data_IF_155466750070
#
_entry.id   IF_155466750070
#
_cell.length_a   1.000
_cell.length_b   1.000
_cell.length_c   1.000
_cell.angle_alpha   90.00
_cell.angle_beta   90.00
_cell.angle_gamma   90.00
#
_symmetry.space_group_name_H-M   'P 1'
#
loop_
_entity.id
_entity.type
_entity.pdbx_description
1 polymer ?
#
# COMPACT_ATOMS: atom_id res chain seq x y z
N UNK A 1 -82.94 -15.42 10.45
CA UNK A 1 -81.67 -15.92 11.39
C UNK A 1 -79.95 -16.52 10.79
N UNK A 2 -79.39 -16.42 11.15
CA UNK A 2 -77.72 -17.11 10.91
C UNK A 2 -76.97 -16.14 9.69
N UNK A 3 -76.29 -15.18 10.78
CA UNK A 3 -74.97 -14.73 10.37
C UNK A 3 -73.53 -16.23 10.01
N UNK A 4 -73.01 -15.64 8.35
CA UNK A 4 -71.75 -16.59 9.00
C UNK A 4 -70.82 -15.74 8.86
N UNK A 5 -70.23 -15.13 9.87
CA UNK A 5 -68.70 -14.93 9.86
C UNK A 5 -67.43 -15.48 8.91
N UNK A 6 -67.18 -14.62 7.96
CA UNK A 6 -65.95 -14.87 7.30
C UNK A 6 -64.42 -14.41 7.77
N UNK A 7 -63.72 -14.80 8.67
CA UNK A 7 -62.50 -14.53 8.85
C UNK A 7 -61.84 -13.94 7.67
N UNK A 8 -61.38 -12.69 7.50
CA UNK A 8 -61.02 -12.64 6.44
C UNK A 8 -59.24 -12.97 7.53
N UNK A 9 -58.59 -13.81 7.52
CA UNK A 9 -57.02 -14.00 7.16
C UNK A 9 -56.27 -12.89 6.42
N UNK A 10 -56.33 -11.59 5.95
CA UNK A 10 -55.11 -11.31 5.67
C UNK A 10 -53.83 -11.07 6.06
N UNK A 11 -52.94 -12.09 5.50
CA UNK A 11 -51.70 -12.67 5.61
C UNK A 11 -50.41 -11.35 5.84
N UNK A 12 -50.32 -11.30 6.87
CA UNK A 12 -49.13 -10.30 7.40
C UNK A 12 -48.01 -10.65 6.49
N UNK A 13 -47.86 -10.26 5.28
CA UNK A 13 -46.07 -10.56 4.43
C UNK A 13 -45.50 -9.76 5.42
N UNK A 14 -44.16 -10.95 5.98
CA UNK A 14 -42.87 -10.77 6.59
C UNK A 14 -42.72 -10.61 5.19
N UNK A 15 -42.48 -8.96 4.98
CA UNK A 15 -40.71 -8.73 4.16
C UNK A 15 -39.55 -9.49 5.02
N UNK A 16 -38.97 -9.94 4.81
CA UNK A 16 -37.87 -10.77 5.07
C UNK A 16 -37.03 -9.16 4.64
N UNK A 17 -36.33 -9.34 5.76
CA UNK A 17 -35.64 -7.81 6.14
C UNK A 17 -34.19 -7.86 4.62
N UNK A 18 -34.53 -7.38 3.35
CA UNK A 18 -33.34 -7.85 2.58
C UNK A 18 -31.96 -7.44 3.40
N UNK A 19 -31.15 -8.42 3.60
CA UNK A 19 -29.43 -7.64 4.18
C UNK A 19 -29.89 -6.56 3.17
N UNK A 20 -29.21 -5.33 4.40
CA UNK A 20 -29.25 -3.90 3.22
C UNK A 20 -27.70 -3.67 3.15
N UNK A 21 -27.65 -4.01 1.37
CA UNK A 21 -26.59 -3.57 0.78
C UNK A 21 -26.22 -1.79 0.82
N UNK A 22 -24.67 -1.88 1.41
CA UNK A 22 -24.32 -0.37 1.07
C UNK A 22 -24.74 0.59 0.33
N UNK A 23 -25.79 1.44 0.37
CA UNK A 23 -26.57 2.44 -0.25
C UNK A 23 -25.56 3.25 -0.67
N UNK A 24 -25.97 3.87 -2.20
CA UNK A 24 -25.50 5.25 -2.87
C UNK A 24 -25.28 6.18 -2.18
N UNK A 25 -25.70 6.88 -1.37
CA UNK A 25 -25.56 7.85 -0.39
C UNK A 25 -24.97 7.30 0.70
N UNK A 26 -24.72 5.95 1.15
CA UNK A 26 -23.57 5.92 2.21
C UNK A 26 -21.92 6.18 1.50
N UNK A 27 -21.94 5.41 0.19
CA UNK A 27 -20.62 6.01 -0.34
C UNK A 27 -20.45 7.25 -0.65
N UNK A 28 -21.86 8.03 -0.91
CA UNK A 28 -21.42 9.72 -0.92
C UNK A 28 -20.82 10.06 0.42
N UNK A 29 -21.51 9.99 1.16
CA UNK A 29 -21.02 10.51 2.87
C UNK A 29 -19.69 9.82 2.94
N UNK A 30 -19.27 8.56 2.97
CA UNK A 30 -17.56 8.15 2.98
C UNK A 30 -16.98 9.46 2.07
N UNK A 31 -17.39 9.09 0.93
CA UNK A 31 -16.52 10.51 0.01
C UNK A 31 -16.50 11.59 0.50
N UNK A 32 -17.37 12.09 0.95
CA UNK A 32 -17.50 14.08 1.58
C UNK A 32 -16.77 13.88 2.73
N UNK A 33 -16.35 12.32 3.17
CA UNK A 33 -15.40 12.45 5.00
C UNK A 33 -14.21 12.54 4.06
N UNK A 34 -13.94 11.66 3.23
CA UNK A 34 -12.83 11.45 2.37
C UNK A 34 -12.16 12.71 1.65
N UNK A 35 -12.84 13.47 0.92
CA UNK A 35 -12.85 14.89 0.45
C UNK A 35 -12.00 15.76 1.37
N UNK A 36 -12.99 15.94 2.23
CA UNK A 36 -12.41 16.72 4.05
C UNK A 36 -11.15 16.42 4.74
N UNK A 37 -10.74 14.96 4.77
CA UNK A 37 -9.92 14.37 5.34
C UNK A 37 -8.83 14.77 4.43
N UNK A 38 -8.59 14.87 3.35
CA UNK A 38 -7.78 15.11 1.91
C UNK A 38 -7.53 16.36 2.01
N UNK A 39 -8.24 17.57 1.82
CA UNK A 39 -8.89 19.06 1.10
C UNK A 39 -8.36 19.08 -0.10
N UNK A 40 -9.67 17.58 -0.30
CA UNK A 40 -9.81 17.40 -2.02
C UNK A 40 -10.84 17.38 -2.74
N UNK A 41 -11.42 17.17 -3.45
CA UNK A 41 -12.81 17.57 -4.11
C UNK A 41 -13.21 16.55 -5.16
N UNK A 42 -14.39 15.98 -4.57
CA UNK A 42 -15.38 15.24 -5.30
C UNK A 42 -15.35 15.56 -6.96
N UNK A 43 -14.58 14.20 -7.67
CA UNK A 43 -14.93 14.14 -9.30
C UNK A 43 -15.24 12.83 -10.10
N UNK A 44 -15.76 13.28 -11.17
CA UNK A 44 -16.30 12.16 -11.94
C UNK A 44 -15.14 10.91 -12.01
N UNK A 45 -15.38 10.06 -11.25
CA UNK A 45 -14.75 8.54 -11.75
C UNK A 45 -14.90 8.09 -13.03
N UNK A 46 -13.26 7.55 -12.93
CA UNK A 46 -12.62 6.86 -14.25
C UNK A 46 -13.77 5.96 -15.09
N UNK A 47 -13.77 5.61 -16.32
CA UNK A 47 -14.98 5.05 -17.11
C UNK A 47 -14.79 3.78 -16.18
N UNK A 48 -13.37 3.10 -16.72
CA UNK A 48 -13.33 1.49 -15.54
C UNK A 48 -13.91 1.61 -14.38
N UNK A 49 -14.13 2.55 -13.54
CA UNK A 49 -14.82 2.26 -12.47
C UNK A 49 -15.86 2.56 -12.57
N UNK A 50 -16.09 3.63 -12.92
CA UNK A 50 -17.96 3.53 -13.74
C UNK A 50 -18.88 2.63 -13.72
N UNK A 51 -18.11 1.83 -14.77
CA UNK A 51 -18.64 0.61 -15.27
C UNK A 51 -18.72 -0.60 -14.05
N UNK A 52 -17.78 -0.65 -13.22
CA UNK A 52 -17.70 -1.92 -12.26
C UNK A 52 -18.74 -1.32 -11.04
N UNK A 53 -19.15 0.02 -10.94
CA UNK A 53 -20.05 0.33 -10.09
C UNK A 53 -20.77 1.62 -10.12
N UNK A 54 -22.11 1.71 -11.00
CA UNK A 54 -22.44 2.61 -10.91
C UNK A 54 -22.72 4.02 -9.81
N UNK A 55 -22.19 2.90 -8.79
CA UNK A 55 -22.40 4.05 -6.90
C UNK A 55 -21.39 4.27 -6.62
N UNK A 56 -20.20 3.85 -6.95
CA UNK A 56 -18.91 4.64 -7.19
C UNK A 56 -18.77 6.19 -6.75
N UNK A 57 -18.13 6.47 -6.16
CA UNK A 57 -17.63 8.15 -5.85
C UNK A 57 -15.93 8.31 -6.15
N UNK A 58 -15.12 9.10 -6.41
CA UNK A 58 -13.92 9.52 -6.27
C UNK A 58 -13.63 10.69 -5.98
N UNK A 59 -12.11 11.11 -5.58
CA UNK A 59 -12.15 12.08 -4.78
C UNK A 59 -10.70 12.48 -5.25
N UNK A 60 -10.40 13.73 -5.78
CA UNK A 60 -9.08 14.05 -6.19
C UNK A 60 -8.39 14.75 -5.05
N UNK A 61 -7.02 14.56 -4.87
CA UNK A 61 -6.33 15.32 -3.48
C UNK A 61 -4.65 15.66 -4.45
N UNK A 62 -4.17 17.23 -4.36
CA UNK A 62 -3.18 17.12 -4.37
C UNK A 62 -1.58 16.57 -3.93
N UNK A 63 -2.33 15.69 -2.51
CA UNK A 63 -1.65 14.71 -1.54
C UNK A 63 -0.52 14.09 -2.74
N UNK A 64 0.34 13.69 -2.50
CA UNK A 64 1.02 12.16 -2.78
C UNK A 64 -0.08 11.07 -2.10
N UNK A 65 0.22 9.86 -2.63
CA UNK A 65 -0.17 8.76 -2.25
C UNK A 65 -0.07 8.40 -0.69
N UNK A 66 1.29 8.72 -0.11
CA UNK A 66 1.56 8.30 1.10
C UNK A 66 1.26 9.43 2.24
N UNK A 67 1.05 10.87 1.67
CA UNK A 67 0.39 12.15 2.80
C UNK A 67 -1.33 11.92 2.58
N UNK A 68 -2.01 10.93 1.29
CA UNK A 68 -3.50 10.73 1.16
C UNK A 68 -3.74 9.91 2.81
N UNK A 69 -2.75 8.60 2.23
CA UNK A 69 -3.13 7.45 3.25
C UNK A 69 -2.66 8.10 4.54
N UNK A 70 -1.92 8.91 4.59
CA UNK A 70 -1.71 9.01 6.17
C UNK A 70 -2.80 10.46 6.88
N UNK A 71 -3.63 11.29 5.70
CA UNK A 71 -4.44 11.96 6.06
C UNK A 71 -5.56 10.80 5.86
N UNK A 72 -6.71 10.26 5.66
CA UNK A 72 -7.44 9.30 5.71
C UNK A 72 -6.90 8.03 6.88
N UNK A 73 -5.80 8.25 7.39
CA UNK A 73 -6.12 7.39 8.74
C UNK A 73 -6.23 8.27 9.97
N UNK A 74 -5.81 9.77 9.57
CA UNK A 74 -6.14 10.28 10.73
C UNK A 74 -7.37 10.82 11.10
N UNK A 75 -8.23 10.55 9.88
CA UNK A 75 -9.45 10.95 9.93
C UNK A 75 -10.66 9.95 10.94
N UNK A 76 -10.83 10.34 11.86
CA UNK A 76 -11.83 9.38 13.28
C UNK A 76 -12.97 9.41 12.57
N UNK A 77 -13.84 10.14 11.62
CA UNK A 77 -15.02 9.50 10.60
C UNK A 77 -14.87 8.71 9.82
N UNK A 78 -13.70 8.45 9.23
CA UNK A 78 -13.70 7.36 8.17
C UNK A 78 -13.33 5.77 9.40
N UNK A 79 -14.06 4.84 9.88
CA UNK A 79 -13.82 4.02 10.21
C UNK A 79 -13.13 2.99 9.37
N UNK A 80 -11.86 3.00 9.72
CA UNK A 80 -10.94 2.21 8.62
C UNK A 80 -10.88 0.68 9.28
N UNK A 81 -11.34 -0.53 8.22
CA UNK A 81 -10.85 -1.28 8.56
C UNK A 81 -9.76 -2.07 8.40
N UNK A 82 -8.87 -2.61 10.05
CA UNK A 82 -7.31 -2.77 10.41
C UNK A 82 -6.47 -2.00 9.44
N UNK A 83 -5.32 -3.18 8.58
CA UNK A 83 -3.93 -1.90 8.15
C UNK A 83 -4.23 -2.03 6.64
N UNK A 84 -3.81 -0.79 5.92
CA UNK A 84 -4.24 -0.65 4.78
C UNK A 84 -3.08 -1.71 4.04
N UNK A 85 -3.49 -2.49 2.55
CA UNK A 85 -3.08 -3.40 1.73
C UNK A 85 -2.78 -2.70 0.77
N UNK A 86 -1.69 -3.17 -0.38
CA UNK A 86 -1.45 -3.12 -1.42
C UNK A 86 -1.59 -4.34 -2.64
N UNK A 87 -2.38 -4.12 -3.42
CA UNK A 87 -2.69 -5.26 -4.91
C UNK A 87 -1.51 -5.19 -5.74
N UNK A 88 -1.33 -6.45 -6.25
CA UNK A 88 -0.07 -6.91 -7.35
C UNK A 88 -0.06 -5.36 -8.41
N UNK A 89 -1.12 -4.87 -8.26
CA UNK A 89 -1.07 -3.41 -9.23
C UNK A 89 -0.58 -2.15 -8.30
N UNK A 90 0.07 -2.06 -6.93
CA UNK A 90 0.24 -1.07 -6.39
C UNK A 90 -0.55 0.06 -5.55
N UNK A 91 -1.62 -0.05 -5.92
CA UNK A 91 -3.03 0.68 -5.73
C UNK A 91 -2.81 -0.01 -4.29
N UNK A 92 -3.01 1.38 -3.05
CA UNK A 92 -3.25 0.86 -1.54
C UNK A 92 -4.81 1.46 -1.31
N UNK A 93 -5.21 0.26 -0.40
CA UNK A 93 -6.62 0.32 -0.38
C UNK A 93 -6.98 -0.07 1.06
N UNK A 94 -7.89 0.15 1.45
CA UNK A 94 -8.99 -0.35 2.72
C UNK A 94 -10.07 -0.54 2.71
N UNK A 95 -10.89 -0.57 3.82
CA UNK A 95 -11.93 -0.34 3.56
C UNK A 95 -12.64 0.53 4.45
N UNK A 96 -13.83 1.15 4.67
CA UNK A 96 -14.51 1.97 5.75
C UNK A 96 -15.84 0.58 6.38
N UNK A 97 -16.09 0.78 7.41
CA UNK A 97 -16.87 -0.11 8.44
C UNK A 97 -18.01 0.62 8.04
N UNK A 98 -19.64 0.48 7.41
CA UNK A 98 -20.91 0.89 7.93
C UNK A 98 -21.58 0.00 8.14
N UNK A 99 -22.73 0.57 9.27
CA UNK A 99 -24.11 -0.69 9.65
C UNK A 99 -24.28 -1.33 8.53
N UNK A 100 -24.47 -1.11 7.23
CA UNK A 100 -25.10 -1.83 5.81
C UNK A 100 -23.72 -2.25 5.09
N UNK A 101 -22.54 -2.20 5.42
CA UNK A 101 -21.75 -3.18 4.95
C UNK A 101 -20.12 -2.54 4.91
N UNK A 102 -19.75 -2.49 3.66
CA UNK A 102 -18.23 -1.64 3.63
C UNK A 102 -17.88 -1.18 2.44
N UNK A 103 -17.28 -0.03 2.55
CA UNK A 103 -16.82 0.90 1.11
C UNK A 103 -15.19 0.20 1.01
N UNK A 104 -14.72 -0.40 -0.37
CA UNK A 104 -13.54 0.17 -0.57
C UNK A 104 -12.96 1.01 -0.63
N UNK A 105 -12.03 1.63 -0.07
CA UNK A 105 -11.43 2.81 -0.28
C UNK A 105 -10.05 3.22 -1.20
N UNK A 106 -9.76 2.94 -2.60
CA UNK A 106 -8.53 2.71 -2.82
C UNK A 106 -7.75 4.07 -3.37
N UNK A 107 -6.37 4.15 -3.06
CA UNK A 107 -5.59 5.27 -3.32
C UNK A 107 -4.47 5.25 -4.76
N UNK A 108 -5.13 5.42 -5.80
CA UNK A 108 -4.51 5.74 -7.20
C UNK A 108 -3.48 6.52 -7.16
N UNK A 109 -2.33 6.53 -8.45
CA UNK A 109 -1.72 7.83 -8.31
C UNK A 109 -2.46 9.16 -9.31
N UNK A 110 -2.39 10.36 -9.31
CA UNK A 110 -3.57 10.78 -10.19
C UNK A 110 -2.99 10.79 -11.63
N UNK A 111 -3.73 11.16 -12.60
CA UNK A 111 -3.43 11.04 -13.86
C UNK A 111 -2.76 12.03 -14.51
N UNK A 112 -2.41 12.92 -13.62
CA UNK A 112 -1.78 14.15 -14.26
C UNK A 112 -0.32 14.38 -14.11
N UNK A 113 0.44 13.32 -13.43
CA UNK A 113 1.68 13.03 -13.49
C UNK A 113 2.18 14.17 -12.15
N UNK A 114 1.41 14.89 -11.65
CA UNK A 114 2.39 15.70 -10.51
C UNK A 114 2.10 15.25 -9.20
N UNK A 115 1.99 13.83 -8.73
CA UNK A 115 1.77 13.67 -7.77
C UNK A 115 0.91 13.56 -7.08
N UNK A 116 0.03 13.79 -7.49
CA UNK A 116 -1.72 14.08 -7.08
C UNK A 116 -1.97 12.42 -6.53
N UNK A 117 -2.71 12.34 -5.93
CA UNK A 117 -3.47 11.01 -5.66
C UNK A 117 -4.77 10.97 -6.37
N UNK A 118 -5.76 9.80 -6.77
CA UNK A 118 -7.33 9.90 -7.01
C UNK A 118 -7.30 8.44 -5.97
N UNK A 119 -8.60 9.11 -5.11
CA UNK A 119 -9.29 8.08 -4.16
C UNK A 119 -10.17 7.96 -4.77
N UNK A 120 -10.66 6.58 -4.87
CA UNK A 120 -11.74 5.62 -5.59
C UNK A 120 -12.36 4.52 -3.90
N UNK A 121 -13.81 5.12 -3.96
CA UNK A 121 -14.45 4.51 -3.37
C UNK A 121 -15.97 3.64 -4.22
N UNK A 122 -15.84 2.83 -3.52
CA UNK A 122 -16.19 1.57 -4.10
C UNK A 122 -17.35 0.67 -3.00
N UNK A 123 -18.70 0.71 -3.21
CA UNK A 123 -19.39 -0.20 -2.35
C UNK A 123 -18.77 -1.56 -2.55
N UNK A 124 -18.92 -2.26 -1.59
CA UNK A 124 -18.28 -3.55 -1.16
C UNK A 124 -19.28 -4.69 -0.78
N UNK A 125 -20.28 -5.49 -1.01
CA UNK A 125 -21.07 -6.29 -0.31
C UNK A 125 -20.10 -7.29 0.75
N UNK A 126 -19.07 -8.00 0.45
CA UNK A 126 -18.33 -8.88 0.62
C UNK A 126 -17.49 -7.83 2.38
N UNK A 127 -17.28 -8.64 2.92
CA UNK A 127 -16.83 -8.36 4.53
C UNK A 127 -14.98 -8.73 4.67
N UNK A 128 -14.27 -7.66 4.85
CA UNK A 128 -12.79 -7.70 4.51
C UNK A 128 -12.46 -8.89 5.05
N UNK A 129 -11.58 -10.12 4.48
CA UNK A 129 -11.03 -11.13 4.93
C UNK A 129 -10.37 -10.67 6.20
N UNK A 130 -10.36 -11.15 7.84
CA UNK A 130 -9.18 -11.27 8.29
C UNK A 130 -8.22 -11.17 8.16
N UNK A 131 -7.41 -10.32 8.32
CA UNK A 131 -5.97 -9.54 7.89
C UNK A 131 -5.32 -11.19 9.00
N UNK A 132 -4.88 -11.90 8.00
CA UNK A 132 -3.85 -13.24 9.00
C UNK A 132 -2.83 -12.81 9.62
N UNK A 133 -3.07 -12.56 11.33
CA UNK A 133 -2.36 -12.35 12.42
C UNK A 133 -0.86 -12.78 11.65
N UNK A 134 -0.09 -11.76 11.52
CA UNK A 134 1.17 -12.48 11.18
C UNK A 134 1.71 -12.98 12.00
N UNK A 135 1.56 -14.42 11.35
CA UNK A 135 2.39 -15.87 12.04
C UNK A 135 4.12 -15.53 11.84
N UNK A 136 3.98 -14.77 13.14
CA UNK A 136 5.44 -14.77 13.65
C UNK A 136 5.87 -16.31 13.61
N UNK A 137 6.82 -16.70 12.78
CA UNK A 137 7.22 -17.84 12.98
C UNK A 137 7.73 -18.26 14.84
N UNK A 138 7.06 -19.80 14.18
CA UNK A 138 6.80 -20.22 15.81
C UNK A 138 8.45 -20.46 16.13
N UNK A 139 9.67 -20.09 16.98
CA UNK A 139 10.51 -20.07 17.97
C UNK A 139 11.06 -21.81 17.44
N UNK A 140 11.73 -22.20 16.63
CA UNK A 140 12.51 -23.70 16.91
C UNK A 140 13.07 -23.64 18.51
N UNK A 141 13.00 -24.71 19.03
CA UNK A 141 13.92 -25.24 20.46
C UNK A 141 15.56 -25.48 20.40
N UNK A 142 16.29 -24.93 20.96
CA UNK A 142 17.37 -25.14 20.56
C UNK A 142 18.21 -26.28 20.87
N UNK A 143 18.97 -26.96 19.89
CA UNK A 143 20.41 -27.98 20.51
C UNK A 143 21.24 -27.04 20.17
N UNK A 144 22.33 -27.65 21.00
CA UNK A 144 23.43 -26.84 21.49
C UNK A 144 24.22 -26.98 20.59
N UNK A 145 25.65 -26.86 20.43
CA UNK A 145 26.73 -26.57 20.39
C UNK A 145 27.65 -25.41 20.15
N UNK A 146 29.30 -25.79 20.15
CA UNK A 146 29.16 -24.49 21.34
C UNK A 146 30.52 -23.06 20.90
N UNK A 147 30.40 -22.18 21.34
CA UNK A 147 31.80 -21.31 22.00
C UNK A 147 32.51 -20.86 21.22
N UNK A 148 33.08 -19.72 20.42
CA UNK A 148 34.22 -19.27 20.69
C UNK A 148 33.88 -17.33 20.13
N UNK A 149 34.02 -16.78 21.25
CA UNK A 149 33.64 -14.98 21.68
C UNK A 149 34.06 -14.17 20.16
N UNK A 150 33.44 -13.31 20.16
CA UNK A 150 33.04 -11.75 21.00
C UNK A 150 32.24 -11.03 20.47
N UNK A 151 31.28 -10.59 21.81
CA UNK A 151 30.08 -9.45 21.14
C UNK A 151 29.66 -8.66 20.25
N UNK A 152 28.62 -8.72 19.80
CA UNK A 152 27.83 -7.90 19.20
C UNK A 152 25.77 -8.00 19.10
N UNK A 153 25.37 -7.37 19.20
CA UNK A 153 23.67 -7.88 19.22
C UNK A 153 23.30 -8.40 17.66
N UNK A 154 22.99 -9.71 17.69
CA UNK A 154 22.73 -10.07 16.41
C UNK A 154 21.87 -8.96 15.89
N UNK A 155 21.99 -8.67 14.30
CA UNK A 155 21.08 -8.04 13.65
C UNK A 155 19.95 -8.83 13.13
N UNK A 156 18.58 -8.60 12.85
CA UNK A 156 17.78 -8.98 12.07
C UNK A 156 18.18 -9.89 10.81
N UNK A 157 17.95 -11.16 10.45
CA UNK A 157 18.12 -11.90 8.68
C UNK A 157 18.45 -10.91 7.56
N UNK A 158 19.40 -10.56 7.26
CA UNK A 158 19.73 -9.98 6.46
C UNK A 158 18.78 -10.57 5.40
N UNK A 159 18.18 -10.52 4.36
CA UNK A 159 17.68 -11.09 3.35
C UNK A 159 18.88 -11.55 1.81
N UNK A 160 18.40 -13.05 1.78
CA UNK A 160 19.43 -13.53 1.20
C UNK A 160 19.98 -12.88 -0.18
N UNK A 161 21.21 -13.09 -0.80
CA UNK A 161 21.46 -12.50 -1.78
C UNK A 161 21.47 -13.43 -3.11
N UNK A 162 20.44 -13.49 -3.96
CA UNK A 162 20.45 -14.27 -4.96
C UNK A 162 20.86 -13.68 -6.03
N UNK A 163 21.44 -12.95 -6.66
CA UNK A 163 22.25 -12.45 -7.80
C UNK A 163 22.59 -11.08 -7.70
N UNK A 164 23.25 -10.51 -8.59
CA UNK A 164 24.00 -9.25 -9.06
C UNK A 164 22.67 -8.61 -9.59
N UNK A 165 22.44 -7.23 -9.15
CA UNK A 165 21.58 -6.17 -9.95
C UNK A 165 22.22 -5.29 -10.39
N UNK A 166 21.53 -4.62 -11.38
CA UNK A 166 22.17 -3.83 -12.22
C UNK A 166 20.99 -2.94 -12.82
N UNK A 167 20.96 -1.89 -13.81
CA UNK A 167 20.55 -1.31 -15.15
C UNK A 167 21.16 -2.27 -16.11
N UNK A 168 20.06 -2.80 -17.25
CA UNK A 168 20.03 -3.98 -18.45
C UNK A 168 19.06 -3.44 -19.30
N UNK A 169 19.51 -4.18 -20.73
CA UNK A 169 17.61 -3.71 -21.51
C UNK A 169 17.65 -5.31 -21.93
N UNK A 170 16.80 -6.32 -21.83
CA UNK A 170 15.70 -5.30 -21.14
C UNK A 170 15.81 -5.23 -19.43
N UNK A 171 15.07 -4.58 -18.97
CA UNK A 171 15.39 -3.94 -17.38
C UNK A 171 15.52 -5.12 -16.02
N UNK A 172 16.23 -5.57 -15.68
CA UNK A 172 15.85 -6.27 -14.61
C UNK A 172 14.95 -5.90 -13.51
N UNK A 173 14.25 -7.15 -12.99
CA UNK A 173 13.26 -7.18 -12.27
C UNK A 173 12.72 -8.07 -11.96
N UNK A 174 11.84 -8.27 -10.35
CA UNK A 174 11.54 -8.94 -9.26
C UNK A 174 11.89 -8.97 -8.14
N UNK A 175 10.80 -9.60 -6.84
CA UNK A 175 11.12 -9.21 -5.44
C UNK A 175 12.83 -9.01 -5.15
N UNK A 176 13.36 -9.28 -5.71
CA UNK A 176 14.95 -8.93 -4.78
C UNK A 176 15.17 -7.67 -5.34
N UNK A 177 14.58 -6.87 -6.57
CA UNK A 177 14.66 -5.67 -6.84
C UNK A 177 13.79 -4.78 -5.73
N UNK A 178 12.81 -5.33 -6.26
CA UNK A 178 12.02 -4.42 -5.17
C UNK A 178 12.26 -4.69 -3.46
N UNK A 179 13.02 -5.42 -3.43
CA UNK A 179 13.21 -5.24 -1.79
C UNK A 179 14.91 -4.87 -1.48
N UNK A 180 15.90 -4.66 -2.59
CA UNK A 180 16.44 -3.32 -3.01
C UNK A 180 16.20 -2.12 -2.90
N UNK A 181 15.06 -1.90 -3.66
CA UNK A 181 14.65 -0.41 -3.94
C UNK A 181 14.05 -0.23 -2.14
N UNK A 182 13.11 -0.93 -1.68
CA UNK A 182 12.53 -0.42 -0.05
C UNK A 182 13.63 -0.13 0.79
N UNK A 183 14.51 -1.04 0.54
CA UNK A 183 16.04 -0.88 1.76
C UNK A 183 16.49 0.42 1.41
N UNK A 184 16.55 0.62 0.23
CA UNK A 184 17.44 2.22 -0.15
C UNK A 184 16.09 3.43 0.35
N UNK A 185 14.89 2.97 0.39
CA UNK A 185 13.88 4.25 0.84
C UNK A 185 14.30 4.52 2.45
N UNK A 186 14.28 2.89 3.22
CA UNK A 186 14.41 3.36 4.60
C UNK A 186 15.92 3.92 4.59
N UNK A 187 17.34 3.84 4.20
CA UNK A 187 18.11 4.19 4.16
C UNK A 187 18.29 5.96 4.54
N UNK A 188 17.68 5.84 3.18
CA UNK A 188 17.51 7.37 2.65
C UNK A 188 16.43 8.68 3.61
N UNK A 189 15.62 7.51 4.11
CA UNK A 189 14.60 8.54 4.71
C UNK A 189 13.17 8.88 4.15
N UNK A 190 13.22 8.34 2.88
CA UNK A 190 12.68 8.75 1.59
C UNK A 190 11.03 7.41 2.36
N UNK A 191 10.24 8.56 2.59
CA UNK A 191 8.91 7.23 2.51
C UNK A 191 8.67 6.59 1.46
N UNK A 192 8.99 5.30 2.23
CA UNK A 192 8.74 4.24 1.19
C UNK A 192 7.46 4.66 0.13
N UNK A 193 6.15 4.94 0.37
CA UNK A 193 4.80 5.40 -0.18
C UNK A 193 4.34 3.92 -1.15
N UNK A 194 4.36 4.15 -2.13
CA UNK A 194 4.48 2.72 -3.13
C UNK A 194 5.02 1.16 -2.96
N UNK A 195 6.21 1.94 -2.54
CA UNK A 195 7.05 0.84 -2.49
C UNK A 195 7.90 0.90 -3.72
N UNK A 196 9.20 -0.29 -4.18
CA UNK A 196 9.93 -1.02 -5.22
C UNK A 196 8.67 -0.55 -6.27
N UNK A 197 8.90 -0.69 -7.48
CA UNK A 197 7.69 -0.87 -8.65
C UNK A 197 8.90 -2.52 -8.65
N UNK A 198 9.57 -2.74 -8.52
CA UNK A 198 10.20 -4.13 -8.68
C UNK A 198 11.23 -3.87 -9.71
N UNK A 199 11.16 -3.02 -10.68
CA UNK A 199 11.95 -2.76 -12.01
C UNK A 199 13.58 -1.74 -11.53
N UNK A 200 14.79 -2.29 -12.18
CA UNK A 200 15.63 -1.62 -12.17
C UNK A 200 16.18 -0.63 -13.29
N UNK A 201 15.45 -0.03 -13.02
CA UNK A 201 15.60 1.83 -13.89
C UNK A 201 16.63 2.54 -13.24
N UNK A 202 16.97 3.06 -14.11
CA UNK A 202 18.04 4.57 -13.89
C UNK A 202 18.03 5.32 -13.00
N UNK A 203 16.98 5.30 -12.29
CA UNK A 203 16.52 6.20 -11.07
C UNK A 203 17.14 5.07 -9.67
N UNK A 204 16.88 3.80 -10.08
CA UNK A 204 17.20 2.81 -8.89
C UNK A 204 19.05 2.91 -9.31
N UNK A 205 19.41 2.44 -10.33
CA UNK A 205 21.06 2.78 -10.69
C UNK A 205 21.28 4.26 -9.88
N UNK A 206 21.01 4.93 -10.09
CA UNK A 206 21.48 6.39 -9.34
C UNK A 206 21.49 6.36 -8.01
N UNK A 207 20.01 5.63 -7.29
CA UNK A 207 20.27 5.42 -5.99
C UNK A 207 21.46 4.86 -5.56
N UNK A 208 21.47 3.54 -6.40
CA UNK A 208 22.56 2.42 -5.53
C UNK A 208 23.80 3.37 -5.42
N UNK A 209 23.99 4.26 -6.97
CA UNK A 209 25.65 4.77 -6.82
C UNK A 209 25.83 5.53 -5.88
N UNK A 210 25.08 6.27 -5.60
CA UNK A 210 25.21 7.66 -4.30
C UNK A 210 24.81 6.75 -2.79
N UNK A 211 24.30 5.40 -2.57
CA UNK A 211 24.12 5.03 -1.40
C UNK A 211 26.08 4.32 -1.34
N UNK A 212 26.35 3.71 -2.48
CA UNK A 212 27.68 3.36 -2.98
C UNK A 212 28.90 4.34 -2.20
N UNK A 213 28.82 5.27 -2.69
CA UNK A 213 29.17 6.56 -2.21
C UNK A 213 29.81 6.70 -0.82
N UNK A 214 28.33 7.06 -0.62
CA UNK A 214 28.19 7.57 1.07
C UNK A 214 28.66 6.23 1.96
N UNK A 215 28.63 5.23 1.65
CA UNK A 215 29.08 4.01 2.39
C UNK A 215 30.51 3.28 2.05
N UNK A 216 31.31 4.51 1.29
CA UNK A 216 32.60 4.00 0.80
C UNK A 216 32.88 2.84 -0.21
N UNK A 217 32.07 2.25 -0.76
CA UNK A 217 31.95 1.97 -2.09
C UNK A 217 32.01 1.73 -3.41
N UNK A 218 32.50 1.25 -4.43
CA UNK A 218 33.10 1.74 -5.61
C UNK A 218 31.89 1.95 -6.30
N UNK A 219 31.06 3.03 -6.40
CA UNK A 219 29.80 3.91 -7.38
C UNK A 219 29.75 2.95 -8.41
N UNK A 220 29.62 2.00 -8.60
CA UNK A 220 29.18 0.55 -9.64
C UNK A 220 27.76 1.20 -10.13
N UNK A 221 26.96 1.68 -9.52
CA UNK A 221 25.48 1.39 -9.85
C UNK A 221 24.90 -0.05 -9.90
N UNK A 222 25.91 -1.05 -9.34
CA UNK A 222 25.91 -2.31 -9.34
C UNK A 222 26.03 -2.95 -8.11
N UNK A 223 24.94 -3.37 -7.58
CA UNK A 223 24.59 -4.01 -6.35
C UNK A 223 25.07 -5.82 -6.53
N UNK A 224 26.07 -5.77 -6.01
CA UNK A 224 26.52 -6.79 -5.67
C UNK A 224 26.35 -7.64 -4.43
N UNK A 225 27.22 -8.73 -3.97
CA UNK A 225 27.18 -9.64 -2.60
C UNK A 225 28.02 -8.30 -1.43
N UNK A 226 28.21 -7.54 -1.49
CA UNK A 226 29.00 -6.62 -0.69
C UNK A 226 28.16 -5.27 -0.80
N UNK A 227 27.75 -4.74 -1.61
CA UNK A 227 26.88 -3.59 -1.46
C UNK A 227 25.59 -3.78 -1.32
N UNK A 228 24.96 -5.72 -1.04
CA UNK A 228 23.90 -5.94 -0.39
C UNK A 228 23.79 -5.94 0.97
N UNK A 229 25.22 -6.80 1.19
CA UNK A 229 25.25 -6.51 2.99
C UNK A 229 25.49 -5.27 3.39
N UNK A 230 26.24 -4.43 3.17
CA UNK A 230 26.26 -3.17 2.81
C UNK A 230 24.96 -2.36 3.30
N UNK A 231 23.91 -2.78 2.41
CA UNK A 231 22.66 -2.02 2.89
C UNK A 231 21.52 -2.55 3.19
N UNK A 232 21.57 -3.72 3.89
CA UNK A 232 21.30 -4.33 4.82
C UNK A 232 21.81 -4.50 6.25
N UNK A 233 22.83 -4.21 6.18
CA UNK A 233 23.62 -3.98 7.62
C UNK A 233 22.69 -2.86 8.36
N UNK A 234 22.74 -3.07 9.81
CA UNK A 234 22.35 -2.10 11.05
C UNK A 234 23.42 -0.68 10.57
N UNK A 235 24.36 -0.93 10.31
CA UNK A 235 25.63 0.29 10.05
C UNK A 235 25.89 0.98 8.65
N UNK A 236 24.50 0.28 7.91
CA UNK A 236 23.65 1.14 6.34
C UNK A 236 24.17 2.47 6.44
N UNK A 237 24.79 3.33 5.82
CA UNK A 237 25.01 4.90 6.04
C UNK A 237 23.60 5.76 5.46
N UNK A 238 23.12 6.74 5.54
CA UNK A 238 22.49 7.31 5.21
C UNK A 238 22.83 7.95 4.10
N UNK A 239 22.17 8.34 2.89
CA UNK A 239 22.53 8.71 1.61
C UNK A 239 21.44 9.82 1.11
N UNK A 240 21.84 10.69 0.69
CA UNK A 240 20.22 11.69 -0.07
C UNK A 240 19.98 11.07 -1.32
N UNK A 241 18.82 10.90 -1.06
CA UNK A 241 18.13 10.74 -2.21
C UNK A 241 17.55 11.40 -3.22
N UNK A 242 17.52 13.30 -2.82
CA UNK A 242 17.91 14.11 -4.01
C UNK A 242 19.08 14.28 -4.62
N UNK A 243 20.52 13.82 -4.33
CA UNK A 243 20.94 13.92 -5.24
C UNK A 243 21.09 12.98 -6.50
N UNK A 244 20.63 11.33 -5.78
CA UNK A 244 20.05 10.54 -6.58
C UNK A 244 19.14 10.81 -7.72
N UNK A 245 18.48 11.46 -7.46
CA UNK A 245 17.21 11.95 -8.64
C UNK A 245 17.84 13.05 -9.23
N UNK A 246 18.82 13.66 -8.97
CA UNK A 246 19.59 14.82 -10.01
C UNK A 246 20.43 13.91 -10.58
N UNK A 247 20.76 13.00 -10.19
CA UNK A 247 22.14 11.81 -10.77
C UNK A 247 21.28 11.26 -12.02
N UNK A 248 20.08 10.51 -11.73
CA UNK A 248 19.28 10.56 -12.56
C UNK A 248 18.77 11.02 -13.69
N UNK A 249 18.90 12.15 -13.77
CA UNK A 249 17.90 13.75 -14.34
C UNK A 249 18.94 13.58 -15.09
N UNK A 250 20.66 13.87 -15.02
CA UNK A 250 21.49 13.88 -16.18
C UNK A 250 22.12 13.05 -16.71
N UNK A 251 21.69 11.57 -16.30
CA UNK A 251 21.98 10.74 -17.49
C UNK A 251 20.95 10.64 -17.84
N UNK A 252 19.66 11.14 -17.87
CA UNK A 252 18.52 10.81 -19.22
C UNK A 252 18.52 11.66 -20.53
#
# INVERSE_FOLDING_TARGET
MSALSRFAVLGVLLLTPALAAVTPQEVERTADTAALAVDGLIAPCPASVRQASASARCVTSDLNLAATRKALSAASKLSLYGAWRTDGQGRVYNWVTLPSGYVNIGIVPGSDGAGTSLILLTPSAQKPAPQPAATQPAAQPPTTQPTAAAKAQAPAPVPAFKRALRLTHPRMNGADVRQLQLRLMVVSKVDPGQGGDGWFGPVTEAHVIVFQIANGLKPTGVVDLTTWNALFSANARYFDAQAAQELAKRRR
#
